data_IF_718317111565
#
_entry.id   IF_718317111565
#
_cell.length_a   1.000
_cell.length_b   1.000
_cell.length_c   1.000
_cell.angle_alpha   90.00
_cell.angle_beta   90.00
_cell.angle_gamma   90.00
#
_symmetry.space_group_name_H-M   'P 1'
#
loop_
_entity.id
_entity.type
_entity.pdbx_description
1 polymer ?
#
# COMPACT_ATOMS: atom_id res chain seq x y z
N UNK A 1 10.19 9.93 18.71
CA UNK A 1 10.72 10.89 17.66
C UNK A 1 12.24 10.80 16.81
N UNK A 2 13.14 9.61 17.73
CA UNK A 2 13.86 9.09 16.31
C UNK A 2 13.65 8.05 15.92
N UNK A 3 12.26 7.10 16.23
CA UNK A 3 11.50 6.10 15.55
C UNK A 3 10.89 6.96 14.11
N UNK A 4 10.49 7.99 14.41
CA UNK A 4 10.10 8.73 13.40
C UNK A 4 10.91 9.20 12.14
N UNK A 5 11.72 9.92 12.67
CA UNK A 5 13.15 10.65 11.67
C UNK A 5 13.58 9.04 10.65
N UNK A 6 13.90 7.81 12.01
CA UNK A 6 14.10 6.50 10.91
C UNK A 6 12.90 6.10 10.25
N UNK A 7 11.73 6.03 10.19
CA UNK A 7 10.79 5.87 9.34
C UNK A 7 10.86 6.92 8.35
N UNK A 8 10.85 8.20 7.86
CA UNK A 8 10.93 9.21 7.12
C UNK A 8 12.16 8.97 6.44
N UNK A 9 13.84 8.80 7.18
CA UNK A 9 14.61 8.90 6.18
C UNK A 9 14.58 7.95 5.68
N UNK A 10 14.26 6.59 5.85
CA UNK A 10 14.41 5.00 5.42
C UNK A 10 13.35 4.99 4.39
N UNK A 11 12.24 5.43 4.67
CA UNK A 11 10.91 5.46 3.38
C UNK A 11 11.54 6.18 2.71
N UNK A 12 11.41 7.68 2.62
CA UNK A 12 11.77 8.32 1.75
C UNK A 12 13.26 8.14 0.79
N UNK A 13 14.13 8.14 1.76
CA UNK A 13 15.61 7.51 1.32
C UNK A 13 15.65 5.97 -0.23
N UNK A 14 14.76 5.13 0.75
CA UNK A 14 14.60 3.87 -0.64
C UNK A 14 13.92 4.56 -1.10
N UNK A 15 12.91 5.15 -1.23
CA UNK A 15 11.77 5.67 -2.65
C UNK A 15 12.84 6.08 -3.31
N UNK A 16 13.16 7.50 -2.83
CA UNK A 16 14.06 8.06 -3.58
C UNK A 16 15.47 7.22 -5.02
N UNK A 17 16.22 6.49 -4.18
CA UNK A 17 17.13 5.46 -4.81
C UNK A 17 16.26 4.76 -5.82
N UNK A 18 15.19 3.76 -5.64
CA UNK A 18 14.07 3.08 -6.45
C UNK A 18 13.83 4.22 -7.53
N UNK A 19 13.57 5.26 -7.19
CA UNK A 19 13.23 6.54 -8.28
C UNK A 19 14.36 6.81 -9.44
N UNK A 20 15.52 7.13 -8.58
CA UNK A 20 16.94 7.57 -9.59
C UNK A 20 17.06 6.26 -9.88
N UNK A 21 17.19 5.19 -9.77
CA UNK A 21 17.14 3.70 -10.50
C UNK A 21 16.49 3.95 -12.05
N UNK A 22 14.52 3.78 -11.43
CA UNK A 22 13.80 3.83 -12.43
C UNK A 22 14.17 4.67 -13.95
N UNK A 23 13.99 6.25 -13.50
CA UNK A 23 14.77 7.30 -14.38
C UNK A 23 15.94 6.62 -15.16
N UNK A 24 16.91 6.71 -14.64
CA UNK A 24 18.27 5.72 -15.19
C UNK A 24 18.00 4.80 -16.08
N UNK A 25 16.77 3.83 -15.67
CA UNK A 25 17.05 2.78 -16.79
C UNK A 25 15.90 2.95 -17.96
N UNK A 26 14.91 3.90 -17.74
CA UNK A 26 13.52 4.19 -18.64
C UNK A 26 15.09 5.36 -19.61
N UNK A 27 16.33 6.40 -19.15
CA UNK A 27 16.40 6.67 -20.46
C UNK A 27 17.28 6.04 -21.53
N UNK A 28 17.20 4.32 -21.35
CA UNK A 28 18.65 3.61 -21.97
C UNK A 28 18.07 2.71 -22.25
N UNK A 29 17.15 2.47 -21.83
CA UNK A 29 15.86 1.34 -22.91
C UNK A 29 14.58 1.91 -23.77
N UNK A 30 15.32 1.40 -25.30
CA UNK A 30 14.09 1.88 -26.11
C UNK A 30 13.05 0.99 -26.31
N UNK A 31 13.08 -0.04 -25.94
CA UNK A 31 12.08 -1.60 -25.66
C UNK A 31 11.15 -1.26 -24.93
N UNK A 32 9.58 -1.01 -25.77
CA UNK A 32 8.84 -0.91 -24.37
C UNK A 32 8.00 -1.90 -23.77
N UNK A 33 8.64 -3.01 -24.04
CA UNK A 33 8.03 -4.21 -22.69
C UNK A 33 9.33 -4.45 -22.02
N UNK A 34 10.30 -4.17 -22.27
CA UNK A 34 11.28 -4.35 -21.05
C UNK A 34 11.04 -3.18 -19.94
N UNK A 35 10.75 -2.15 -20.68
CA UNK A 35 10.87 -0.86 -19.80
C UNK A 35 9.27 -0.95 -19.65
N UNK A 36 8.07 -1.60 -19.62
CA UNK A 36 7.02 -2.01 -18.81
C UNK A 36 7.15 -2.78 -17.75
N UNK A 37 8.29 -3.89 -18.17
CA UNK A 37 8.70 -5.02 -17.00
C UNK A 37 9.25 -3.92 -15.54
N UNK A 38 10.29 -3.58 -16.11
CA UNK A 38 10.85 -2.63 -15.36
C UNK A 38 10.32 -1.47 -14.39
N UNK A 39 8.79 -1.02 -15.10
CA UNK A 39 8.09 -0.15 -14.44
C UNK A 39 6.82 -0.92 -13.42
N UNK A 40 7.45 -2.24 -13.77
CA UNK A 40 6.31 -2.94 -12.48
C UNK A 40 7.20 -3.00 -11.61
N UNK A 41 8.50 -3.41 -11.69
CA UNK A 41 9.34 -3.88 -10.69
C UNK A 41 9.75 -3.20 -9.79
N UNK A 42 9.60 -1.83 -10.37
CA UNK A 42 9.62 -0.19 -9.33
C UNK A 42 8.79 -0.28 -9.18
N UNK A 43 7.37 -0.37 -9.18
CA UNK A 43 6.13 0.04 -8.37
C UNK A 43 5.95 -0.73 -8.07
N UNK A 44 6.11 -2.47 -7.55
CA UNK A 44 6.06 -3.12 -6.55
C UNK A 44 7.67 -3.11 -5.37
N UNK A 45 8.47 -2.18 -5.53
CA UNK A 45 9.48 -2.25 -4.70
C UNK A 45 9.24 -1.47 -4.02
N UNK A 46 8.68 0.22 -4.96
CA UNK A 46 8.56 1.63 -4.19
C UNK A 46 7.44 1.38 -3.30
N UNK A 47 5.97 0.64 -3.52
CA UNK A 47 5.04 0.35 -2.66
C UNK A 47 5.24 -0.29 -1.25
N UNK A 48 6.88 -1.02 -1.15
CA UNK A 48 7.11 -1.73 -0.27
C UNK A 48 8.34 -0.79 0.90
N UNK A 49 8.77 0.52 0.24
CA UNK A 49 9.54 1.37 0.59
C UNK A 49 8.74 1.75 2.06
N UNK A 50 7.83 2.28 2.60
CA UNK A 50 7.37 2.33 3.47
C UNK A 50 7.72 1.43 4.54
N UNK A 51 7.06 0.28 4.35
CA UNK A 51 7.18 -1.00 4.79
C UNK A 51 8.59 -1.01 5.52
N UNK A 52 9.72 -1.62 4.53
CA UNK A 52 10.63 -0.98 5.02
C UNK A 52 11.55 -0.25 6.25
N UNK A 53 11.29 0.92 6.16
CA UNK A 53 10.98 2.29 6.96
C UNK A 53 10.51 2.04 7.98
N UNK A 54 9.57 1.35 8.16
CA UNK A 54 8.41 1.05 9.58
C UNK A 54 9.38 -0.02 9.90
N UNK A 55 9.63 -1.18 9.74
CA UNK A 55 10.99 -2.32 9.85
C UNK A 55 12.20 -1.71 11.08
N UNK A 56 13.04 -0.80 10.19
CA UNK A 56 13.85 -0.09 10.65
C UNK A 56 13.62 0.20 11.46
N UNK A 57 12.63 1.23 11.73
CA UNK A 57 11.44 1.94 12.77
C UNK A 57 11.97 1.55 14.20
N UNK A 58 11.06 0.04 13.88
CA UNK A 58 10.33 -0.75 14.79
C UNK A 58 12.07 -1.24 15.60
N UNK A 59 13.20 -1.79 14.50
CA UNK A 59 14.19 -2.24 14.91
C UNK A 59 14.87 -1.14 16.00
N UNK A 60 15.20 -0.21 15.28
CA UNK A 60 16.05 1.33 15.61
C UNK A 60 15.55 1.48 16.98
N UNK A 61 13.97 1.52 17.37
CA UNK A 61 13.18 1.25 18.97
C UNK A 61 13.74 0.40 19.21
N UNK A 62 14.66 -1.12 19.67
CA UNK A 62 14.11 -2.41 19.96
C UNK A 62 13.41 -3.12 20.26
N UNK A 63 11.80 -2.53 19.61
CA UNK A 63 10.54 -3.11 19.75
C UNK A 63 11.01 -4.29 19.17
N UNK A 64 10.18 -5.31 19.33
CA UNK A 64 9.79 -6.55 18.97
C UNK A 64 8.64 -6.31 17.16
N UNK A 65 8.97 -6.40 16.45
CA UNK A 65 8.34 -6.36 15.25
C UNK A 65 6.75 -7.48 15.28
N UNK A 66 7.05 -8.11 15.79
CA UNK A 66 6.33 -9.22 15.96
C UNK A 66 4.87 -8.68 16.89
N UNK A 67 5.51 -8.14 17.89
CA UNK A 67 4.82 -7.96 19.13
C UNK A 67 4.15 -6.21 18.75
N UNK A 68 4.83 -5.25 17.85
CA UNK A 68 4.00 -4.58 17.13
C UNK A 68 3.36 -5.01 16.31
N UNK A 69 2.97 -6.10 15.43
CA UNK A 69 2.63 -6.57 14.37
C UNK A 69 1.14 -7.12 15.18
N UNK A 70 1.51 -7.61 16.43
CA UNK A 70 0.15 -8.23 16.96
C UNK A 70 -0.79 -7.05 17.47
N UNK A 71 0.10 -6.07 18.41
CA UNK A 71 -0.81 -4.87 18.73
C UNK A 71 -1.58 -4.37 17.73
N UNK A 72 -0.73 -3.94 16.57
CA UNK A 72 -1.57 -3.41 14.87
C UNK A 72 -2.75 -4.43 14.83
N UNK A 73 -2.23 -5.25 14.51
CA UNK A 73 -3.21 -6.44 14.42
C UNK A 73 -4.02 -6.73 15.06
N UNK A 74 -4.34 -6.54 16.25
CA UNK A 74 -4.94 -6.28 17.50
C UNK A 74 -6.33 -6.82 17.42
N UNK A 75 -6.21 -8.49 16.53
CA UNK A 75 -7.48 -8.74 16.28
C UNK A 75 -8.35 -9.41 17.53
N UNK A 76 -9.07 -8.41 18.13
CA UNK A 76 -10.22 -7.86 18.94
C UNK A 76 -11.02 -8.44 17.71
N UNK A 77 -11.89 -9.13 17.82
CA UNK A 77 -13.17 -9.30 16.67
C UNK A 77 -13.95 -8.12 16.43
N UNK A 78 -14.10 -7.15 16.93
CA UNK A 78 -14.53 -5.75 16.43
C UNK A 78 -13.62 -5.10 15.06
N UNK A 79 -12.33 -4.88 14.76
CA UNK A 79 -11.66 -4.82 13.86
C UNK A 79 -12.08 -5.78 12.69
N UNK A 80 -11.71 -7.21 13.06
CA UNK A 80 -12.27 -8.02 11.95
C UNK A 80 -13.50 -7.73 11.20
N UNK A 81 -14.19 -7.42 12.33
CA UNK A 81 -15.71 -7.20 11.49
C UNK A 81 -15.53 -5.52 10.56
N UNK A 82 -14.98 -4.95 11.44
CA UNK A 82 -15.27 -3.99 10.20
C UNK A 82 -14.26 -3.48 9.05
N UNK A 83 -13.02 -4.69 9.43
CA UNK A 83 -12.44 -5.01 7.94
C UNK A 83 -13.29 -5.74 7.11
N UNK A 84 -13.91 -6.45 7.36
CA UNK A 84 -14.87 -7.53 6.78
C UNK A 84 -16.05 -6.21 5.57
N UNK A 85 -16.88 -5.54 7.01
CA UNK A 85 -18.04 -5.20 6.66
C UNK A 85 -17.59 -3.90 5.75
N UNK A 86 -16.10 -2.99 5.77
CA UNK A 86 -16.05 -1.75 5.28
C UNK A 86 -15.95 -1.92 3.50
N UNK A 87 -15.79 -3.57 2.77
CA UNK A 87 -16.33 -3.39 1.64
C UNK A 87 -17.86 -3.57 0.99
N UNK A 88 -18.32 -4.31 2.16
CA UNK A 88 -20.13 -4.41 2.45
C UNK A 88 -20.99 -3.31 2.57
N UNK A 89 -20.30 -1.93 2.73
CA UNK A 89 -20.78 -1.06 3.22
C UNK A 89 -20.70 -0.64 1.47
N UNK A 90 -19.56 -0.38 0.79
CA UNK A 90 -19.08 -0.02 -0.33
C UNK A 90 -20.21 -0.99 -1.63
N UNK A 91 -20.40 -2.01 -1.26
CA UNK A 91 -20.86 -3.33 -2.17
C UNK A 91 -22.94 -2.61 -2.15
N UNK A 92 -22.89 -1.92 -0.76
CA UNK A 92 -24.54 -2.02 -0.64
C UNK A 92 -24.64 -0.81 -1.26
N UNK A 93 -23.83 0.39 -1.26
CA UNK A 93 -24.16 1.53 -1.71
C UNK A 93 -24.17 1.30 -3.30
N UNK A 94 -23.64 0.35 -3.87
CA UNK A 94 -23.97 -0.36 -5.34
C UNK A 94 -25.01 -0.91 -5.95
N UNK A 95 -25.05 -1.80 -4.59
CA UNK A 95 -26.73 -2.60 -5.12
C UNK A 95 -27.90 -1.71 -4.81
N UNK A 96 -28.17 -0.36 -4.41
CA UNK A 96 -28.74 0.18 -3.52
C UNK A 96 -29.09 0.94 -4.84
N UNK A 97 -27.96 1.64 -5.58
CA UNK A 97 -27.94 2.10 -7.01
C UNK A 97 -28.59 1.56 -8.10
N UNK A 98 -27.67 0.39 -8.43
CA UNK A 98 -28.66 -0.63 -9.24
C UNK A 98 -30.17 -0.98 -8.69
N UNK A 99 -30.24 -0.92 -7.97
CA UNK A 99 -31.75 -1.83 -7.73
C UNK A 99 -32.99 -0.52 -7.90
N UNK A 100 -32.12 1.02 -7.71
CA UNK A 100 -33.16 1.95 -7.87
C UNK A 100 -33.38 2.30 -9.27
N UNK A 101 -31.97 2.09 -10.13
CA UNK A 101 -31.80 2.46 -11.64
C UNK A 101 -32.62 1.45 -12.11
N UNK A 102 -32.48 -0.24 -11.78
CA UNK A 102 -33.75 -1.28 -12.23
C UNK A 102 -35.02 -0.34 -12.42
N UNK A 103 -35.46 0.20 -11.42
CA UNK A 103 -37.00 0.21 -11.03
C UNK A 103 -37.45 1.74 -11.83
N UNK A 104 -36.45 2.69 -11.80
CA UNK A 104 -36.78 3.92 -12.62
C UNK A 104 -36.70 3.50 -14.32
N UNK A 105 -36.02 2.45 -14.77
CA UNK A 105 -35.20 2.26 -16.02
C UNK A 105 -34.49 2.60 -16.49
N UNK A 106 -33.47 3.21 -15.86
CA UNK A 106 -32.50 4.11 -15.98
C UNK A 106 -30.87 3.81 -16.18
N UNK A 107 -30.94 1.97 -15.88
CA UNK A 107 -29.63 1.07 -15.94
C UNK A 107 -30.67 -0.12 -16.73
N UNK A 108 -29.63 -0.20 -17.91
CA UNK A 108 -30.00 -1.10 -18.86
C UNK A 108 -29.14 -2.78 -18.03
#
# INVERSE_FOLDING_TARGET
>A
MRDLVVFLAVSFGLAALLDFWFLSVRGSVADLYALALYGSVWGLLRMYAPTAGALLAIKASRRSVVEELKAYLGLGRRALVYFLLAPLVVYLAVGIYLAVGLAVGVVD
#
